data_IF_992429260242
#
_entry.id   IF_992429260242
#
_cell.length_a   1.000
_cell.length_b   1.000
_cell.length_c   1.000
_cell.angle_alpha   90.00
_cell.angle_beta   90.00
_cell.angle_gamma   90.00
#
_symmetry.space_group_name_H-M   'P 1'
#
loop_
_entity.id
_entity.type
_entity.pdbx_description
1 polymer ?
#
# COMPACT_ATOMS: atom_id res chain seq x y z
N UNK A 1 34.34 -25.86 28.60
CA UNK A 1 34.04 -24.11 28.66
C UNK A 1 33.02 -23.45 28.43
N UNK A 2 32.74 -22.45 28.35
CA UNK A 2 32.07 -21.79 27.54
C UNK A 2 32.55 -21.50 25.60
N UNK A 3 33.92 -21.57 25.55
CA UNK A 3 34.81 -21.49 24.59
C UNK A 3 34.26 -22.42 23.74
N UNK A 4 34.36 -23.95 24.40
CA UNK A 4 34.31 -24.97 23.79
C UNK A 4 32.63 -25.19 23.36
N UNK A 5 31.19 -24.48 24.05
CA UNK A 5 30.47 -24.67 23.86
C UNK A 5 30.22 -23.23 22.58
N UNK A 6 30.97 -22.44 22.00
CA UNK A 6 30.97 -21.43 21.09
C UNK A 6 31.02 -22.01 19.76
N UNK A 7 32.37 -22.67 19.58
CA UNK A 7 33.18 -23.77 19.13
C UNK A 7 32.13 -24.70 18.73
N UNK A 8 31.91 -25.45 19.33
CA UNK A 8 30.65 -26.39 18.59
C UNK A 8 29.89 -25.96 18.28
N UNK A 9 29.08 -24.93 18.63
CA UNK A 9 28.00 -24.17 18.30
C UNK A 9 27.98 -23.09 16.59
N UNK A 10 29.95 -22.79 16.27
CA UNK A 10 29.87 -22.12 14.93
C UNK A 10 30.29 -23.53 14.36
N UNK A 11 30.41 -24.38 14.62
CA UNK A 11 30.83 -25.99 13.73
C UNK A 11 29.01 -26.24 12.88
N UNK A 12 28.33 -26.51 14.09
CA UNK A 12 26.89 -26.71 13.81
C UNK A 12 26.40 -25.60 12.54
N UNK A 13 26.81 -24.67 12.95
CA UNK A 13 26.06 -23.72 11.64
C UNK A 13 26.76 -23.72 10.49
N UNK A 14 27.80 -24.52 10.40
CA UNK A 14 28.16 -24.48 9.18
C UNK A 14 27.46 -25.56 7.71
N UNK A 15 26.66 -25.41 7.27
CA UNK A 15 25.78 -25.96 6.28
C UNK A 15 26.61 -25.67 5.20
N UNK A 16 27.51 -27.01 4.71
CA UNK A 16 28.34 -27.54 3.57
C UNK A 16 27.47 -28.00 2.68
N UNK A 17 26.42 -26.67 1.89
CA UNK A 17 25.81 -26.21 0.82
C UNK A 17 27.04 -26.73 -0.56
N UNK A 18 26.72 -27.97 -1.05
CA UNK A 18 27.52 -28.15 -2.32
C UNK A 18 26.81 -27.53 -3.51
N UNK A 19 27.51 -26.36 -3.87
CA UNK A 19 26.61 -25.37 -4.92
C UNK A 19 26.65 -26.17 -6.52
N UNK A 20 27.21 -27.46 -6.15
CA UNK A 20 27.27 -28.00 -7.70
C UNK A 20 26.53 -28.81 -8.13
N UNK A 21 25.26 -28.88 -7.28
CA UNK A 21 23.81 -29.72 -7.43
C UNK A 21 22.47 -28.97 -8.03
N UNK A 22 22.64 -27.25 -7.62
CA UNK A 22 21.68 -26.71 -7.96
C UNK A 22 21.90 -26.33 -9.78
N UNK A 23 20.53 -26.83 -10.08
CA UNK A 23 20.55 -26.72 -11.63
C UNK A 23 20.01 -24.72 -11.29
N UNK A 24 20.90 -24.21 -12.55
CA UNK A 24 20.45 -23.05 -12.54
C UNK A 24 19.67 -23.02 -14.27
N UNK A 25 18.64 -22.04 -13.80
CA UNK A 25 17.36 -21.66 -14.96
C UNK A 25 18.26 -20.25 -15.02
N UNK A 26 18.73 -19.97 -16.70
CA UNK A 26 18.73 -19.09 -17.04
C UNK A 26 17.52 -18.26 -17.82
N UNK A 27 17.13 -17.45 -17.23
CA UNK A 27 15.53 -16.98 -18.02
C UNK A 27 15.58 -15.82 -18.77
N UNK A 28 15.43 -15.74 -19.85
CA UNK A 28 15.56 -14.47 -20.94
C UNK A 28 14.65 -13.72 -20.62
N UNK A 29 14.58 -12.39 -20.16
CA UNK A 29 13.16 -11.73 -21.21
C UNK A 29 13.22 -11.05 -21.95
N UNK A 30 12.40 -11.08 -23.01
CA UNK A 30 12.49 -10.40 -24.01
C UNK A 30 11.45 -8.98 -23.64
N UNK A 31 12.30 -8.37 -23.84
CA UNK A 31 11.55 -6.65 -23.35
C UNK A 31 10.59 -6.34 -24.86
N UNK A 32 9.55 -6.78 -24.60
CA UNK A 32 7.81 -6.35 -25.61
C UNK A 32 7.65 -4.90 -24.70
N UNK A 33 8.45 -4.56 -25.89
CA UNK A 33 7.46 -2.79 -25.96
C UNK A 33 6.15 -2.82 -26.72
N UNK A 34 5.21 -3.58 -25.36
CA UNK A 34 3.89 -2.90 -26.07
C UNK A 34 3.88 -1.68 -25.82
N UNK A 35 3.34 -0.69 -27.04
CA UNK A 35 3.16 0.80 -27.02
C UNK A 35 1.82 0.19 -27.10
N UNK A 36 0.65 1.18 -25.90
CA UNK A 36 -0.62 1.66 -26.30
C UNK A 36 -0.83 2.64 -26.67
N UNK A 37 -1.16 2.62 -27.41
CA UNK A 37 -1.66 3.81 -28.31
C UNK A 37 -2.35 5.05 -27.76
N UNK A 38 -1.78 6.57 -27.33
CA UNK A 38 -2.65 7.28 -26.62
C UNK A 38 -3.73 7.57 -27.48
N UNK A 39 -4.47 7.55 -26.68
CA UNK A 39 -6.38 7.89 -26.75
C UNK A 39 -6.77 9.02 -26.89
N UNK A 40 -6.59 10.40 -27.52
CA UNK A 40 -6.98 11.56 -27.81
C UNK A 40 -8.95 11.77 -27.92
N UNK A 41 -8.99 11.05 -27.45
CA UNK A 41 -10.79 11.36 -27.31
C UNK A 41 -11.48 12.72 -25.94
N UNK A 42 -11.94 13.61 -26.88
CA UNK A 42 -12.51 14.39 -25.62
C UNK A 42 -13.22 14.14 -24.36
N UNK A 43 -14.04 12.77 -24.68
CA UNK A 43 -14.88 12.20 -23.63
C UNK A 43 -13.69 11.58 -23.06
N UNK A 44 -13.90 11.97 -21.34
CA UNK A 44 -12.89 11.14 -20.46
C UNK A 44 -13.73 9.70 -20.33
N UNK A 45 -12.82 8.92 -20.82
CA UNK A 45 -13.21 7.16 -20.40
C UNK A 45 -13.15 6.84 -18.92
N UNK A 46 -14.22 5.95 -18.07
CA UNK A 46 -13.90 5.61 -17.20
C UNK A 46 -13.91 4.02 -16.85
N UNK A 47 -13.86 3.30 -16.06
CA UNK A 47 -14.17 2.26 -16.03
C UNK A 47 -15.63 1.68 -16.37
N UNK A 48 -16.51 2.44 -15.74
CA UNK A 48 -17.58 2.23 -16.32
C UNK A 48 -18.10 2.04 -17.07
N UNK A 49 -17.44 2.78 -18.27
CA UNK A 49 -17.64 2.61 -19.77
C UNK A 49 -17.03 1.30 -20.41
N UNK A 50 -15.95 0.97 -19.69
CA UNK A 50 -15.09 -0.44 -20.11
C UNK A 50 -16.30 -1.46 -19.86
N UNK A 51 -16.65 -1.69 -18.17
CA UNK A 51 -17.46 -2.67 -17.82
C UNK A 51 -18.88 -2.55 -18.95
N UNK A 52 -19.00 -1.21 -19.31
CA UNK A 52 -20.51 -2.02 -20.26
C UNK A 52 -20.38 -1.85 -21.74
N UNK A 53 -18.62 -1.98 -21.79
CA UNK A 53 -18.68 -2.64 -23.18
C UNK A 53 -18.46 -1.53 -24.27
N UNK A 54 -18.57 0.31 -23.54
CA UNK A 54 -18.78 1.21 -24.34
C UNK A 54 -17.09 2.05 -25.03
N UNK A 55 -16.31 1.11 -24.19
CA UNK A 55 -14.77 1.61 -24.39
C UNK A 55 -13.96 -0.31 -24.29
N UNK A 56 -12.84 0.39 -25.04
CA UNK A 56 -11.92 -0.78 -24.00
C UNK A 56 -11.07 -0.34 -23.21
N UNK A 57 -10.50 -1.78 -22.35
CA UNK A 57 -9.39 -1.17 -21.47
C UNK A 57 -7.99 -0.34 -21.82
N UNK A 58 -8.05 -0.54 -23.49
CA UNK A 58 -6.59 -0.25 -24.15
C UNK A 58 -7.38 1.21 -23.84
N UNK A 59 -8.33 1.47 -24.49
CA UNK A 59 -9.01 2.66 -24.73
C UNK A 59 -9.16 3.99 -23.51
N UNK A 60 -8.71 3.28 -22.33
CA UNK A 60 -9.00 3.64 -20.62
C UNK A 60 -7.33 3.94 -20.41
N UNK A 61 -6.41 3.34 -20.88
CA UNK A 61 -5.41 3.26 -20.32
C UNK A 61 -4.31 4.16 -21.52
N UNK A 62 -4.74 4.68 -22.53
CA UNK A 62 -4.52 5.11 -23.35
C UNK A 62 -4.76 6.81 -23.21
N UNK A 63 -5.54 6.93 -22.39
CA UNK A 63 -6.13 8.33 -21.77
C UNK A 63 -5.19 8.96 -20.56
N UNK A 64 -4.63 7.46 -19.85
CA UNK A 64 -3.88 7.95 -18.37
C UNK A 64 -2.92 8.24 -18.76
N UNK A 65 -2.16 9.58 -18.11
CA UNK A 65 -0.94 10.38 -18.10
C UNK A 65 0.02 9.33 -16.95
N UNK A 66 1.04 9.82 -17.64
CA UNK A 66 2.33 8.94 -16.54
C UNK A 66 2.08 8.91 -15.04
N UNK A 67 2.05 9.94 -14.41
CA UNK A 67 1.92 9.91 -13.02
C UNK A 67 0.31 9.35 -12.70
N UNK A 68 -0.42 9.37 -13.34
CA UNK A 68 -1.49 8.03 -12.69
C UNK A 68 -1.39 6.83 -13.44
N UNK A 69 -0.48 6.67 -13.87
CA UNK A 69 -0.15 5.25 -14.67
C UNK A 69 0.87 4.35 -13.51
N UNK A 70 2.03 5.41 -12.81
CA UNK A 70 2.70 5.40 -11.96
C UNK A 70 2.26 5.33 -10.48
N UNK A 71 1.06 5.39 -10.22
CA UNK A 71 -0.07 5.37 -9.16
C UNK A 71 -0.41 4.48 -9.02
N UNK A 72 -0.73 3.95 -10.02
CA UNK A 72 -1.60 2.45 -10.32
C UNK A 72 -0.62 1.64 -9.88
N UNK A 73 0.60 1.81 -10.34
CA UNK A 73 1.86 0.86 -10.20
C UNK A 73 2.25 0.55 -8.80
N UNK A 74 2.06 2.10 -8.16
CA UNK A 74 2.63 1.55 -6.81
C UNK A 74 1.82 1.63 -5.71
N UNK A 75 0.90 2.07 -6.05
CA UNK A 75 -0.69 2.34 -5.08
C UNK A 75 -0.88 3.49 -4.16
N UNK A 76 -1.33 4.15 -3.38
CA UNK A 76 -1.77 5.45 -2.51
C UNK A 76 -1.58 4.98 -1.37
N UNK A 77 -0.26 5.44 -0.95
CA UNK A 77 0.04 6.04 0.63
C UNK A 77 -0.12 7.45 1.07
N UNK A 78 -0.24 7.33 2.39
CA UNK A 78 -0.66 8.37 3.14
C UNK A 78 0.89 9.14 3.19
N UNK A 79 2.14 8.73 2.67
CA UNK A 79 3.06 9.66 2.50
C UNK A 79 2.99 10.71 1.12
N UNK A 80 2.36 9.82 0.52
CA UNK A 80 1.74 10.80 -0.62
C UNK A 80 0.69 12.51 -0.48
N UNK A 81 0.39 11.96 0.70
CA UNK A 81 -0.72 12.98 1.08
C UNK A 81 -0.81 14.02 1.89
N UNK A 82 0.81 14.26 2.13
CA UNK A 82 1.60 15.76 2.30
C UNK A 82 1.52 15.49 3.69
N UNK A 83 2.45 14.51 4.42
CA UNK A 83 2.73 14.97 5.66
C UNK A 83 3.15 14.08 6.64
N UNK A 84 2.17 12.90 6.55
CA UNK A 84 3.02 11.65 7.43
C UNK A 84 3.78 10.97 7.08
N UNK A 85 4.70 10.53 7.65
CA UNK A 85 5.35 9.64 7.55
C UNK A 85 4.77 7.97 7.09
N UNK A 86 5.16 7.34 5.85
CA UNK A 86 4.46 6.55 5.87
C UNK A 86 5.06 4.88 6.72
N UNK A 87 4.32 4.37 7.41
CA UNK A 87 4.95 3.55 8.25
C UNK A 87 4.52 2.08 7.26
N UNK A 88 5.70 1.30 7.53
CA UNK A 88 5.48 0.51 6.61
C UNK A 88 4.24 -0.82 7.35
N UNK A 89 3.80 -1.33 6.26
CA UNK A 89 2.46 -2.49 6.86
C UNK A 89 1.13 -1.25 7.19
N UNK A 90 1.27 0.23 7.14
CA UNK A 90 0.14 0.97 7.73
C UNK A 90 0.04 1.95 6.82
N UNK A 91 -0.07 1.89 5.68
CA UNK A 91 0.50 3.59 4.57
C UNK A 91 -1.38 3.44 4.01
N UNK A 92 -2.35 2.66 4.19
CA UNK A 92 -3.82 2.91 3.90
C UNK A 92 -4.13 4.57 4.19
N UNK A 93 -4.33 5.15 3.23
CA UNK A 93 -5.02 6.28 2.92
C UNK A 93 -6.32 6.30 3.62
N UNK A 94 -6.79 5.57 3.48
CA UNK A 94 -8.87 5.22 3.82
C UNK A 94 -9.07 4.49 4.98
N UNK A 95 -8.06 3.68 5.18
CA UNK A 95 -8.59 2.37 6.45
C UNK A 95 -7.17 2.70 7.28
N UNK A 96 -7.27 3.38 8.31
CA UNK A 96 -6.65 3.30 9.27
C UNK A 96 -5.60 2.12 9.75
N UNK A 97 -4.27 1.76 10.21
CA UNK A 97 -3.26 0.43 10.03
C UNK A 97 -3.34 -0.52 8.95
N UNK A 98 -3.79 -0.23 7.89
CA UNK A 98 -3.80 -1.42 6.41
C UNK A 98 -2.62 -0.83 5.68
N UNK A 99 -2.29 -2.21 5.06
CA UNK A 99 -1.26 -1.89 4.34
C UNK A 99 -1.03 -0.85 3.55
N UNK A 100 -2.06 -0.53 2.24
CA UNK A 100 -1.57 0.34 1.85
C UNK A 100 -3.22 -0.14 0.98
N UNK A 101 -3.76 1.29 -0.11
CA UNK A 101 -4.35 1.32 -1.05
C UNK A 101 -3.68 1.04 -2.43
N UNK A 102 -4.95 0.70 -3.53
CA UNK A 102 -4.42 0.58 -4.80
C UNK A 102 -4.56 1.80 -5.48
N UNK A 103 -5.78 2.72 -5.44
CA UNK A 103 -6.22 3.87 -6.19
C UNK A 103 -6.66 4.51 -5.73
N UNK A 104 -6.87 5.35 -4.13
CA UNK A 104 -7.65 5.89 -3.45
C UNK A 104 -7.99 7.41 -4.24
N UNK A 105 -6.99 7.78 -4.83
CA UNK A 105 -7.22 9.28 -5.70
C UNK A 105 -8.31 9.24 -7.10
N UNK A 106 -8.12 7.79 -7.50
CA UNK A 106 -8.69 7.63 -9.20
C UNK A 106 -9.65 7.04 -9.03
N UNK A 107 -10.18 6.98 -7.70
CA UNK A 107 -12.17 6.62 -8.10
C UNK A 107 -13.03 7.45 -8.69
N UNK A 108 -12.71 8.92 -8.00
CA UNK A 108 -13.84 10.03 -8.68
C UNK A 108 -13.61 10.27 -10.11
N UNK A 109 -12.04 10.26 -9.93
CA UNK A 109 -12.50 10.82 -11.65
C UNK A 109 -12.38 9.47 -13.00
N UNK A 110 -12.13 8.27 -12.75
CA UNK A 110 -11.56 7.33 -13.57
C UNK A 110 -12.84 6.03 -13.32
N UNK A 111 -13.68 6.28 -12.17
CA UNK A 111 -14.36 5.52 -11.25
C UNK A 111 -13.49 3.61 -11.42
N UNK A 112 -12.40 4.08 -11.14
CA UNK A 112 -11.49 3.00 -10.73
C UNK A 112 -11.38 2.50 -9.19
N UNK A 113 -11.64 1.63 -9.03
CA UNK A 113 -12.34 1.09 -7.36
C UNK A 113 -11.14 1.01 -6.52
N UNK A 114 -10.59 1.27 -5.17
CA UNK A 114 -9.76 1.22 -4.65
C UNK A 114 -9.87 -0.33 -3.98
N UNK A 115 -9.07 -0.74 -3.99
CA UNK A 115 -8.79 -2.06 -3.30
C UNK A 115 -7.84 -1.59 -1.69
N UNK A 116 -8.20 -1.90 -0.70
CA UNK A 116 -7.80 -1.82 0.69
C UNK A 116 -7.10 -3.21 0.93
N UNK A 117 -5.44 -3.54 1.28
CA UNK A 117 -4.73 -4.13 1.81
C UNK A 117 -4.18 -4.09 3.10
N UNK A 118 -4.81 -5.29 3.76
CA UNK A 118 -4.26 -5.57 4.89
C UNK A 118 -3.15 -6.26 5.49
N UNK A 119 -2.24 -6.25 6.37
CA UNK A 119 -1.40 -7.35 6.63
C UNK A 119 -2.26 -8.56 7.61
N UNK A 120 -2.39 -9.89 7.15
CA UNK A 120 -2.69 -11.02 7.58
C UNK A 120 -2.16 -11.77 7.72
N UNK A 121 -0.44 -11.90 8.12
CA UNK A 121 0.04 -13.37 8.01
C UNK A 121 -0.33 -13.84 9.52
N UNK A 122 -0.54 -13.09 10.87
CA UNK A 122 -0.70 -13.21 11.58
C UNK A 122 -1.88 -13.03 12.41
N UNK A 123 -2.86 -12.66 11.69
CA UNK A 123 -4.19 -12.22 11.86
C UNK A 123 -4.71 -10.62 11.06
N UNK A 124 -5.26 -10.46 10.80
CA UNK A 124 -5.73 -9.29 9.83
C UNK A 124 -5.53 -8.24 11.46
N UNK A 125 -4.41 -6.74 10.87
CA UNK A 125 -4.26 -5.79 11.70
C UNK A 125 -4.63 -4.33 10.84
N UNK A 126 -5.56 -3.73 11.83
CA UNK A 126 -5.94 -2.51 11.31
C UNK A 126 -5.80 -1.25 12.73
N UNK A 127 -5.62 -0.25 12.35
CA UNK A 127 -5.94 0.42 14.00
C UNK A 127 -7.11 0.82 14.53
N UNK A 128 -7.42 0.25 15.92
CA UNK A 128 -8.30 0.20 16.81
C UNK A 128 -9.66 1.32 16.77
N UNK A 129 -8.71 2.29 16.94
CA UNK A 129 -9.45 3.50 16.73
C UNK A 129 -8.73 4.56 15.75
N UNK A 130 -9.55 5.34 15.42
CA UNK A 130 -9.38 6.78 14.90
C UNK A 130 -10.15 7.52 14.70
N UNK A 131 -10.24 8.92 14.80
CA UNK A 131 -10.85 10.29 14.40
C UNK A 131 -11.56 10.46 12.86
N UNK A 132 -12.74 10.35 12.15
CA UNK A 132 -12.82 11.15 11.32
C UNK A 132 -13.86 12.22 11.08
N UNK A 133 -13.94 12.97 9.77
CA UNK A 133 -14.53 14.50 9.93
C UNK A 133 -16.22 13.86 9.85
N UNK A 134 -16.91 14.53 9.36
CA UNK A 134 -18.42 14.88 9.04
C UNK A 134 -18.76 13.90 7.40
N UNK A 135 -17.79 14.26 6.85
CA UNK A 135 -17.82 13.24 5.71
C UNK A 135 -17.10 11.76 5.72
N UNK A 136 -16.52 11.27 6.53
CA UNK A 136 -15.97 10.40 6.84
C UNK A 136 -14.94 10.38 6.56
N UNK A 137 -14.30 11.16 6.24
CA UNK A 137 -12.17 11.04 5.96
C UNK A 137 -11.56 10.78 7.42
N UNK A 138 -10.93 10.34 6.94
CA UNK A 138 -9.49 9.74 8.06
C UNK A 138 -9.30 10.97 8.93
N UNK A 139 -9.22 11.71 9.77
CA UNK A 139 -8.02 12.81 10.41
C UNK A 139 -6.82 12.39 10.69
N UNK A 140 -5.79 12.63 9.74
CA UNK A 140 -4.86 12.52 10.21
C UNK A 140 -3.82 12.51 11.41
N UNK A 141 -3.02 11.64 12.30
CA UNK A 141 -2.84 11.38 13.54
C UNK A 141 -3.63 11.19 15.10
N UNK A 142 -4.82 10.97 14.43
CA UNK A 142 -5.57 10.46 15.40
C UNK A 142 -6.06 9.03 15.53
N UNK A 143 -5.42 8.18 14.77
CA UNK A 143 -5.84 6.71 14.64
C UNK A 143 -4.43 6.27 15.69
N UNK A 144 -4.79 5.37 16.63
CA UNK A 144 -3.95 4.60 17.43
C UNK A 144 -2.78 3.48 16.75
N UNK A 145 -2.22 3.63 17.13
CA UNK A 145 -0.77 2.98 16.38
C UNK A 145 -1.11 1.66 16.25
N UNK A 146 -0.83 1.31 14.95
CA UNK A 146 -0.88 -0.31 14.88
C UNK A 146 -0.13 -1.33 15.08
N UNK A 147 1.25 -1.23 16.08
CA UNK A 147 1.86 -1.82 16.33
C UNK A 147 2.23 -1.08 17.98
N UNK A 148 2.15 -2.34 18.87
CA UNK A 148 2.71 -1.84 20.46
C UNK A 148 3.46 -1.15 20.27
N UNK A 149 4.10 0.34 21.05
CA UNK A 149 5.26 0.81 21.40
C UNK A 149 5.10 1.93 20.11
N UNK A 150 4.32 2.22 18.93
CA UNK A 150 4.94 3.15 18.11
C UNK A 150 4.89 4.83 18.80
N UNK A 151 3.83 4.36 19.74
CA UNK A 151 3.70 5.52 20.09
C UNK A 151 4.13 6.14 20.92
N UNK A 152 5.23 5.49 21.32
CA UNK A 152 6.54 6.03 22.09
C UNK A 152 7.58 6.96 20.68
N UNK A 153 7.47 6.35 19.55
CA UNK A 153 8.10 6.67 19.03
C UNK A 153 7.54 8.53 18.01
N UNK A 154 6.11 8.54 18.41
CA UNK A 154 5.21 9.45 17.96
C UNK A 154 5.18 10.34 18.75
N UNK A 155 5.81 10.33 20.02
CA UNK A 155 5.48 11.25 21.49
C UNK A 155 6.18 12.32 21.52
N UNK A 156 7.07 12.97 20.37
CA UNK A 156 7.52 14.51 19.68
C UNK A 156 6.40 14.79 18.64
N UNK A 157 5.31 14.00 17.92
CA UNK A 157 4.88 14.71 16.70
C UNK A 157 3.65 15.86 17.42
N UNK A 158 3.55 16.85 16.47
CA UNK A 158 2.75 17.90 16.91
C UNK A 158 1.24 17.38 16.76
N UNK A 159 0.52 17.35 17.78
CA UNK A 159 -1.10 16.85 17.67
C UNK A 159 -1.80 17.55 16.87
N UNK A 160 -2.90 16.51 16.06
CA UNK A 160 -3.65 17.26 15.31
C UNK A 160 -4.80 18.20 15.67
N UNK A 161 -5.01 18.59 14.34
CA UNK A 161 -6.11 19.92 15.09
C UNK A 161 -7.13 19.28 14.83
N UNK A 162 -8.10 18.91 15.97
CA UNK A 162 -9.64 17.85 15.68
C UNK A 162 -9.92 18.46 15.85
N UNK A 163 -11.39 18.68 14.75
CA UNK A 163 -13.14 19.03 14.54
C UNK A 163 -13.75 18.94 15.67
N UNK A 164 -14.44 20.52 16.02
CA UNK A 164 -15.39 19.72 17.28
C UNK A 164 -16.83 18.86 17.03
N UNK A 165 -16.60 18.50 15.26
CA UNK A 165 -18.33 17.56 14.94
C UNK A 165 -17.14 15.97 14.77
N UNK A 166 -15.89 15.98 14.89
CA UNK A 166 -15.06 14.72 14.81
C UNK A 166 -16.00 13.51 15.52
N UNK A 167 -16.08 12.76 14.80
CA UNK A 167 -16.38 11.36 14.91
C UNK A 167 -15.35 9.93 15.33
N UNK A 168 -15.77 9.27 16.26
CA UNK A 168 -14.74 8.25 17.07
C UNK A 168 -15.15 7.11 16.04
N UNK A 169 -14.77 6.46 15.61
CA UNK A 169 -14.44 4.72 15.19
C UNK A 169 -13.56 3.87 15.50
N UNK A 170 -14.14 2.82 15.46
CA UNK A 170 -13.72 1.98 16.41
C UNK A 170 -13.55 0.55 15.05
N UNK A 171 -12.92 0.09 14.88
CA UNK A 171 -12.59 -1.48 14.01
C UNK A 171 -12.44 -2.38 14.96
N UNK A 172 -12.71 -3.41 14.81
CA UNK A 172 -13.01 -4.97 15.38
C UNK A 172 -12.20 -5.77 14.22
N UNK A 173 -11.83 -6.35 14.64
CA UNK A 173 -11.03 -7.68 14.07
C UNK A 173 -10.22 -8.69 14.60
#
# INVERSE_FOLDING_TARGET
>A
GYAEEEAEKEQACKLDIASTDIETKTVTYEETNAEIAANSSEKKITMQDVMSGQATLDDLVGQLTIPEMAELCVGTSRGNMGGDTAIIGSSSAVVPGAAGDTTSLMIEDRDIRNLVLADGPAGLRLSKHFKADAEGNVIPGTSDAPIPGMDLLMAGSPKPEIPEDAIDYYQYC
#
